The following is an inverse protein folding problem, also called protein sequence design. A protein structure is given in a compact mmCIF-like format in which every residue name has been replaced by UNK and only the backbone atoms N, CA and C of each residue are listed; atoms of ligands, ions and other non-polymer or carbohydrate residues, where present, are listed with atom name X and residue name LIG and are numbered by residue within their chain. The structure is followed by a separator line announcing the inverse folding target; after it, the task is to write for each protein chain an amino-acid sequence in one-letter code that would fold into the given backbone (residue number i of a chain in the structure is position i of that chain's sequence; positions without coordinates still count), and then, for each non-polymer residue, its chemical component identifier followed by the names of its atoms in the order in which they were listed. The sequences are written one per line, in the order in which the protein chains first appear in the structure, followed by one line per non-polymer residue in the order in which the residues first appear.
data_IF_381286058347
#
_entry.id   IF_381286058347
#
_cell.length_a   1.000
_cell.length_b   1.000
_cell.length_c   1.000
_cell.angle_alpha   90.00
_cell.angle_beta   90.00
_cell.angle_gamma   90.00
#
_symmetry.space_group_name_H-M   'P 1'
#
loop_
_entity.id
_entity.type
_entity.pdbx_description
1 polymer ?
#
# COMPACT_ATOMS: atom_id res chain seq x y z
N UNK A 1 -53.95 11.48 26.79
CA UNK A 1 -52.83 11.61 25.83
C UNK A 1 -53.78 11.76 24.83
N UNK A 2 -53.39 13.04 23.84
CA UNK A 2 -54.10 13.48 22.27
C UNK A 2 -53.94 12.19 21.16
N UNK A 3 -54.76 12.21 20.60
CA UNK A 3 -55.59 11.00 19.82
C UNK A 3 -54.67 11.64 18.27
N UNK A 4 -53.52 10.60 17.68
CA UNK A 4 -53.16 11.18 16.39
C UNK A 4 -53.68 11.20 15.08
N UNK A 5 -53.42 12.67 14.27
CA UNK A 5 -53.83 12.46 12.51
C UNK A 5 -53.23 11.01 11.76
N UNK A 6 -53.78 10.48 11.19
CA UNK A 6 -53.71 9.66 10.17
C UNK A 6 -52.56 10.39 9.11
N UNK A 7 -51.35 9.80 8.45
CA UNK A 7 -50.96 9.77 7.69
C UNK A 7 -49.35 10.43 7.64
N UNK A 8 -48.77 10.36 8.95
CA UNK A 8 -47.32 10.45 8.73
C UNK A 8 -46.51 9.33 8.52
N UNK A 9 -45.41 9.25 7.73
CA UNK A 9 -44.86 8.11 7.69
C UNK A 9 -43.60 7.46 9.30
N UNK A 10 -43.37 6.49 9.47
CA UNK A 10 -42.71 5.92 10.68
C UNK A 10 -41.41 6.58 10.13
N UNK A 11 -41.35 7.17 10.99
CA UNK A 11 -39.94 7.83 11.09
C UNK A 11 -38.96 6.70 12.44
N UNK A 12 -38.82 5.53 12.09
CA UNK A 12 -37.43 4.80 13.20
C UNK A 12 -36.71 5.66 12.92
N UNK A 13 -36.63 6.04 14.91
CA UNK A 13 -35.57 6.42 15.39
C UNK A 13 -34.81 5.48 16.02
N UNK A 14 -33.54 5.36 15.51
CA UNK A 14 -32.40 4.48 16.16
C UNK A 14 -32.18 4.96 17.73
N UNK A 15 -31.79 3.60 18.35
CA UNK A 15 -31.20 4.10 19.58
C UNK A 15 -30.34 4.94 20.07
N UNK A 16 -30.09 5.65 19.49
CA UNK A 16 -28.78 6.93 19.39
C UNK A 16 -29.54 7.91 18.43
N UNK A 17 -30.26 8.80 17.93
CA UNK A 17 -31.05 9.66 17.17
C UNK A 17 -30.43 10.13 15.90
N UNK A 18 -30.04 9.16 15.47
CA UNK A 18 -29.28 9.14 13.60
C UNK A 18 -30.08 8.70 13.19
N UNK A 19 -30.75 9.44 12.01
CA UNK A 19 -31.40 9.17 10.68
C UNK A 19 -30.15 8.33 9.76
N UNK A 20 -30.93 7.58 9.37
CA UNK A 20 -29.95 6.63 8.39
C UNK A 20 -29.81 7.06 7.13
N UNK A 21 -30.44 8.60 6.56
CA UNK A 21 -30.14 9.38 5.60
C UNK A 21 -28.94 10.23 4.94
N UNK A 22 -28.03 10.18 6.66
CA UNK A 22 -27.38 11.73 6.65
C UNK A 22 -26.01 11.06 5.63
N UNK A 23 -25.35 11.98 5.10
CA UNK A 23 -23.72 11.25 4.04
C UNK A 23 -22.62 10.96 5.38
N UNK A 24 -22.80 9.80 5.58
CA UNK A 24 -21.89 9.08 6.11
C UNK A 24 -20.62 9.86 5.74
N UNK A 25 -19.82 10.74 7.17
CA UNK A 25 -18.46 11.19 6.91
C UNK A 25 -17.22 10.11 6.82
N UNK A 26 -16.49 10.37 5.64
CA UNK A 26 -15.45 8.74 6.06
C UNK A 26 -14.50 8.63 7.42
N UNK A 27 -14.93 7.42 7.43
CA UNK A 27 -14.23 7.67 9.09
C UNK A 27 -12.93 6.95 8.43
N UNK A 28 -11.41 7.67 9.48
CA UNK A 28 -10.67 7.23 9.47
C UNK A 28 -10.40 5.71 9.95
N UNK A 29 -9.64 4.87 8.91
CA UNK A 29 -10.05 3.66 9.39
C UNK A 29 -8.15 3.21 10.06
N UNK A 30 -8.72 2.72 11.73
CA UNK A 30 -7.28 2.87 12.42
C UNK A 30 -6.74 2.00 12.13
N UNK A 31 -5.39 2.05 11.90
CA UNK A 31 -4.17 0.74 11.68
C UNK A 31 -4.29 -0.23 12.86
N UNK A 32 -4.76 0.10 13.99
CA UNK A 32 -5.00 -1.19 14.60
C UNK A 32 -6.22 -1.87 14.10
N UNK A 33 -7.59 -1.46 13.79
CA UNK A 33 -8.52 -2.53 13.23
C UNK A 33 -7.87 -3.02 11.74
N UNK A 34 -7.15 -2.78 10.92
CA UNK A 34 -6.71 -3.43 9.86
C UNK A 34 -5.29 -4.53 10.09
N UNK A 35 -4.84 -4.80 11.60
CA UNK A 35 -3.83 -5.31 11.92
C UNK A 35 -4.04 -6.12 12.80
N UNK A 36 -5.68 -6.34 13.83
CA UNK A 36 -5.83 -6.50 14.74
C UNK A 36 -5.82 -8.29 14.92
N UNK A 37 -5.80 -8.87 13.86
CA UNK A 37 -5.75 -10.69 13.66
C UNK A 37 -4.17 -11.03 13.10
N UNK A 38 -2.97 -10.17 13.01
CA UNK A 38 -2.01 -10.44 12.32
C UNK A 38 -0.89 -10.10 13.12
N UNK A 39 -1.23 -9.84 14.68
CA UNK A 39 0.12 -9.86 15.32
C UNK A 39 1.14 -11.38 16.07
N UNK A 40 0.60 -12.24 15.52
CA UNK A 40 0.80 -13.86 16.42
C UNK A 40 1.18 -14.35 14.60
N UNK A 41 1.04 -14.05 13.56
CA UNK A 41 1.12 -14.24 12.07
C UNK A 41 2.87 -13.40 11.65
N UNK A 42 2.82 -11.93 12.95
CA UNK A 42 4.03 -11.04 12.14
C UNK A 42 5.19 -11.72 12.38
N UNK A 43 4.79 -12.36 14.21
CA UNK A 43 5.74 -12.53 15.30
C UNK A 43 6.09 -14.03 14.51
N UNK A 44 5.61 -15.03 14.30
CA UNK A 44 6.01 -16.15 13.31
C UNK A 44 6.81 -15.36 12.11
N UNK A 45 6.69 -14.82 11.41
CA UNK A 45 7.05 -14.18 9.92
C UNK A 45 8.79 -14.09 10.52
N UNK A 46 8.49 -13.03 11.64
CA UNK A 46 10.14 -12.50 12.18
C UNK A 46 10.63 -13.33 12.25
N UNK A 47 10.08 -14.55 13.31
CA UNK A 47 11.12 -15.63 13.97
C UNK A 47 11.82 -16.59 12.74
N UNK A 48 10.78 -16.82 11.98
CA UNK A 48 11.25 -17.72 10.52
C UNK A 48 12.19 -17.01 9.71
N UNK A 49 12.18 -15.69 9.48
CA UNK A 49 13.10 -14.47 9.07
C UNK A 49 14.51 -14.74 9.74
N UNK A 50 14.63 -14.81 11.19
CA UNK A 50 15.72 -15.05 12.01
C UNK A 50 16.33 -16.65 11.88
N UNK A 51 15.78 -17.38 11.65
CA UNK A 51 16.10 -19.03 11.47
C UNK A 51 16.03 -19.23 10.10
N UNK A 52 15.93 -18.13 8.95
CA UNK A 52 16.47 -18.50 7.88
C UNK A 52 17.73 -17.50 7.65
N UNK A 53 17.87 -16.58 8.30
CA UNK A 53 19.17 -16.05 8.75
C UNK A 53 20.39 -16.69 8.84
N UNK A 54 19.91 -16.99 9.95
CA UNK A 54 20.98 -18.61 10.52
C UNK A 54 21.52 -19.57 9.69
N UNK A 55 20.35 -20.17 9.11
CA UNK A 55 20.90 -21.49 8.15
C UNK A 55 21.49 -21.09 7.28
N UNK A 56 21.42 -19.65 6.35
CA UNK A 56 22.62 -19.34 5.56
C UNK A 56 23.56 -18.78 5.90
N UNK A 57 23.73 -18.32 7.34
CA UNK A 57 25.00 -18.07 7.46
C UNK A 57 25.86 -19.37 8.03
N UNK A 58 25.27 -20.32 8.41
CA UNK A 58 25.59 -21.70 8.15
C UNK A 58 26.15 -22.34 7.49
N UNK A 59 25.24 -22.12 6.08
CA UNK A 59 25.57 -22.11 4.88
C UNK A 59 26.63 -21.76 4.10
N UNK A 60 27.41 -20.41 4.98
CA UNK A 60 28.41 -19.66 4.41
C UNK A 60 28.07 -18.25 3.86
N UNK A 61 26.65 -18.24 3.75
CA UNK A 61 26.19 -16.91 3.08
C UNK A 61 25.96 -15.75 4.26
N UNK A 62 26.78 -15.36 5.11
CA UNK A 62 27.00 -14.55 6.33
C UNK A 62 26.68 -12.91 5.02
N UNK A 63 25.64 -12.16 5.92
CA UNK A 63 25.60 -11.12 5.82
C UNK A 63 26.69 -9.98 5.88
N UNK A 64 26.81 -9.73 4.78
CA UNK A 64 27.98 -8.81 4.35
C UNK A 64 26.96 -7.10 5.08
N UNK A 65 27.42 -6.41 5.41
CA UNK A 65 26.83 -4.88 5.83
C UNK A 65 27.53 -3.90 6.02
N UNK A 66 28.90 -4.06 6.13
CA UNK A 66 30.13 -3.37 5.96
C UNK A 66 31.07 -3.48 5.97
N UNK A 67 32.47 -2.59 5.09
CA UNK A 67 33.44 -2.69 4.72
C UNK A 67 33.88 -2.45 3.44
N UNK A 68 34.82 -3.09 2.73
CA UNK A 68 35.57 -3.02 1.77
C UNK A 68 34.17 -3.40 0.68
N UNK A 69 34.14 -2.45 -0.45
CA UNK A 69 33.17 -3.33 -1.49
C UNK A 69 33.51 -4.42 -2.01
N UNK A 70 32.69 -5.37 -2.38
CA UNK A 70 32.45 -6.53 -2.32
C UNK A 70 32.51 -6.72 -4.09
N UNK A 71 33.70 -7.62 -4.79
CA UNK A 71 32.32 -7.94 -5.93
C UNK A 71 31.98 -9.38 -6.37
N UNK A 72 30.87 -9.74 -6.84
CA UNK A 72 30.60 -10.94 -6.51
C UNK A 72 29.31 -11.30 -7.83
N UNK A 73 29.17 -12.75 -7.80
CA UNK A 73 28.54 -13.52 -8.89
C UNK A 73 27.00 -13.49 -8.33
N UNK A 74 25.60 -13.07 -8.87
CA UNK A 74 24.49 -12.68 -8.19
C UNK A 74 23.84 -14.34 -8.40
N UNK A 75 23.52 -15.03 -7.94
CA UNK A 75 23.16 -16.45 -7.45
C UNK A 75 21.72 -16.77 -7.58
N UNK A 76 21.17 -15.77 -6.40
CA UNK A 76 19.67 -16.05 -5.78
C UNK A 76 19.08 -14.83 -5.49
N UNK A 77 17.99 -14.67 -5.07
CA UNK A 77 17.58 -13.77 -4.29
C UNK A 77 16.00 -13.94 -3.49
N UNK A 78 15.88 -13.51 -2.54
CA UNK A 78 14.69 -13.35 -1.90
C UNK A 78 14.41 -12.74 -1.23
N UNK A 79 12.73 -12.39 -1.07
CA UNK A 79 12.31 -11.18 -0.36
C UNK A 79 12.13 -11.75 1.44
N UNK A 80 12.64 -10.71 1.96
CA UNK A 80 12.86 -10.35 3.16
C UNK A 80 12.27 -9.68 3.88
N UNK A 81 12.27 -9.36 5.65
CA UNK A 81 12.15 -8.65 6.20
C UNK A 81 13.44 -8.31 6.92
N UNK A 82 13.59 -7.01 7.28
CA UNK A 82 14.54 -6.02 8.21
C UNK A 82 13.44 -5.97 9.43
N UNK A 83 13.98 -5.91 10.60
CA UNK A 83 13.40 -5.60 11.69
C UNK A 83 13.96 -4.28 12.07
N UNK A 84 12.68 -3.14 12.37
CA UNK A 84 13.18 -2.14 12.64
C UNK A 84 12.61 -2.32 13.95
N UNK A 85 12.61 -1.31 15.03
CA UNK A 85 12.23 -0.40 16.16
C UNK A 85 11.35 0.56 15.92
N UNK A 86 11.85 1.64 14.78
CA UNK A 86 10.35 2.09 14.83
C UNK A 86 9.79 1.88 13.40
N UNK A 87 9.77 0.59 12.95
CA UNK A 87 8.45 0.01 11.89
C UNK A 87 7.98 -1.07 12.22
N UNK A 88 6.75 -0.88 12.97
CA UNK A 88 6.02 -2.64 13.21
C UNK A 88 6.24 -3.22 11.91
N UNK A 89 6.04 -4.44 12.38
CA UNK A 89 6.68 -5.62 11.22
C UNK A 89 7.51 -5.36 10.40
N UNK A 90 8.66 -4.72 10.86
CA UNK A 90 10.09 -4.54 9.62
C UNK A 90 9.83 -3.60 8.75
N UNK A 91 10.88 -3.66 7.70
CA UNK A 91 10.73 -2.62 7.02
C UNK A 91 11.08 -4.17 5.21
N UNK A 92 10.51 -3.78 4.23
CA UNK A 92 10.74 -4.70 3.11
C UNK A 92 12.21 -4.74 2.74
N UNK A 93 12.72 -5.69 2.19
CA UNK A 93 13.94 -5.76 1.79
C UNK A 93 13.71 -7.09 1.27
N UNK A 94 15.09 -7.24 0.13
CA UNK A 94 15.54 -8.15 -0.44
C UNK A 94 17.53 -8.90 -0.34
N UNK A 95 17.03 -10.17 0.23
CA UNK A 95 18.75 -10.76 0.33
C UNK A 95 18.59 -10.93 -1.10
N UNK A 96 20.15 -10.43 -1.25
CA UNK A 96 20.71 -11.01 -2.41
C UNK A 96 21.96 -12.15 -1.89
N UNK A 97 22.18 -12.80 -2.87
CA UNK A 97 23.00 -14.32 -2.34
C UNK A 97 24.46 -14.16 -3.75
N UNK A 98 25.42 -13.91 -3.37
CA UNK A 98 26.98 -13.97 -4.28
C UNK A 98 27.57 -14.35 -3.86
N UNK A 99 28.72 -15.39 -4.99
CA UNK A 99 29.57 -15.76 -4.92
C UNK A 99 30.87 -14.95 -5.41
N UNK A 100 31.41 -14.75 -4.87
CA UNK A 100 32.99 -14.03 -4.51
C UNK A 100 33.85 -14.39 -5.83
N UNK A 101 34.68 -13.30 -6.35
CA UNK A 101 35.86 -13.79 -6.64
C UNK A 101 36.98 -14.88 -6.42
N UNK A 102 36.92 -14.72 -5.21
CA UNK A 102 37.84 -15.98 -4.71
C UNK A 102 37.15 -16.70 -4.54
N UNK A 103 36.19 -16.78 -4.79
CA UNK A 103 35.50 -18.35 -4.10
C UNK A 103 34.42 -17.94 -3.27
N UNK A 104 34.77 -17.13 -2.05
CA UNK A 104 34.22 -17.07 -1.14
C UNK A 104 32.39 -16.78 -1.54
N UNK A 105 31.25 -16.96 -0.52
CA UNK A 105 30.04 -16.12 -0.25
C UNK A 105 29.55 -15.70 0.46
N UNK A 106 28.99 -14.81 -0.09
CA UNK A 106 27.82 -13.84 1.25
C UNK A 106 26.55 -13.50 0.48
N UNK A 107 25.81 -12.90 1.61
CA UNK A 107 24.63 -12.28 0.85
C UNK A 107 24.95 -10.78 1.25
N UNK A 108 23.74 -9.91 0.65
CA UNK A 108 23.60 -8.58 1.13
C UNK A 108 22.16 -8.11 1.35
N UNK A 109 21.63 -7.44 1.85
CA UNK A 109 20.02 -7.65 2.19
C UNK A 109 20.15 -5.77 1.19
N UNK A 110 19.26 -5.17 0.59
CA UNK A 110 18.55 -3.92 0.09
C UNK A 110 16.93 -3.94 0.82
N UNK A 111 17.29 -2.94 1.25
CA UNK A 111 15.60 -2.34 1.62
C UNK A 111 15.07 -1.53 0.34
N UNK A 112 14.32 -1.85 0.61
CA UNK A 112 13.19 -1.16 -0.30
C UNK A 112 11.57 -0.79 0.00
N UNK A 113 11.21 0.27 -0.16
CA UNK A 113 9.95 0.66 -0.24
C UNK A 113 8.97 0.12 -1.27
N UNK A 114 7.71 -0.68 -0.84
CA UNK A 114 7.10 -1.58 -1.47
C UNK A 114 5.99 -0.10 -2.31
N UNK A 115 5.66 -0.32 -3.60
CA UNK A 115 4.62 0.94 -3.77
C UNK A 115 3.66 0.15 -4.70
N UNK A 116 2.62 1.21 -4.58
CA UNK A 116 1.25 0.96 -5.83
C UNK A 116 1.28 2.37 -6.39
N UNK A 117 0.52 2.54 -7.48
CA UNK A 117 0.03 3.50 -8.38
C UNK A 117 -1.62 3.71 -8.06
N UNK A 118 -1.94 4.91 -7.50
CA UNK A 118 -3.10 5.01 -7.95
C UNK A 118 -3.52 6.12 -9.28
N UNK A 119 -4.51 5.72 -10.24
CA UNK A 119 -4.76 6.82 -11.35
C UNK A 119 -5.92 7.47 -10.55
N UNK A 120 -5.94 9.19 -10.88
CA UNK A 120 -7.11 9.65 -10.04
C UNK A 120 -7.07 10.41 -11.52
N UNK A 121 -8.28 11.74 -11.88
CA UNK A 121 -8.84 12.23 -12.07
C UNK A 121 -8.14 13.43 -11.89
N UNK A 122 -7.86 13.86 -13.48
CA UNK A 122 -7.83 15.33 -13.06
C UNK A 122 -7.94 15.88 -12.33
N UNK A 123 -7.03 17.00 -12.32
CA UNK A 123 -7.71 18.05 -11.12
C UNK A 123 -8.26 17.91 -10.29
N UNK A 124 -8.12 16.70 -9.24
CA UNK A 124 -8.69 15.95 -8.14
C UNK A 124 -7.04 15.22 -7.11
N UNK A 125 -5.97 15.57 -7.65
CA UNK A 125 -5.18 14.45 -6.96
C UNK A 125 -4.49 15.43 -5.14
N UNK A 126 -4.78 16.62 -5.47
CA UNK A 126 -4.67 17.08 -3.84
C UNK A 126 -5.41 16.40 -3.54
N UNK A 127 -7.16 16.60 -3.62
CA UNK A 127 -7.90 15.88 -2.58
C UNK A 127 -7.66 14.47 -2.64
N UNK A 128 -7.35 13.18 -3.74
CA UNK A 128 -7.29 11.99 -3.13
C UNK A 128 -5.65 11.89 -2.68
N UNK A 129 -4.46 12.84 -2.29
CA UNK A 129 -3.84 12.92 -1.63
C UNK A 129 -3.81 13.19 0.10
N UNK A 130 -4.57 13.78 0.15
CA UNK A 130 -5.06 14.59 1.32
C UNK A 130 -6.14 13.24 1.87
N UNK A 131 -6.64 12.39 1.09
CA UNK A 131 -7.60 11.60 1.59
C UNK A 131 -6.72 10.40 2.22
N UNK A 132 -5.99 9.98 1.05
CA UNK A 132 -4.94 8.75 1.53
C UNK A 132 -4.35 9.20 3.16
N UNK A 133 -3.37 10.55 2.99
CA UNK A 133 -2.73 10.86 3.79
C UNK A 133 -3.81 10.67 5.54
N UNK A 134 -4.91 11.28 5.40
CA UNK A 134 -5.77 10.84 6.58
C UNK A 134 -6.71 9.52 6.69
N UNK A 135 -6.92 8.80 5.74
CA UNK A 135 -7.32 7.66 6.12
C UNK A 135 -7.04 6.79 6.40
N UNK A 136 -5.43 6.58 6.25
CA UNK A 136 -4.18 5.18 6.25
C UNK A 136 -3.40 6.15 7.14
N UNK A 137 -3.79 6.98 8.08
CA UNK A 137 -2.37 7.36 8.79
C UNK A 137 -1.79 6.61 9.69
N UNK A 138 -0.23 5.97 9.65
CA UNK A 138 0.70 5.33 10.29
C UNK A 138 0.84 4.37 9.44
N UNK A 139 0.17 3.39 8.14
CA UNK A 139 0.43 2.99 6.89
C UNK A 139 1.30 3.22 5.54
N UNK A 140 0.98 4.28 5.12
CA UNK A 140 2.12 5.39 4.32
C UNK A 140 2.77 5.95 4.79
N UNK A 141 3.94 5.48 4.03
CA UNK A 141 5.40 5.90 4.63
C UNK A 141 5.42 7.05 3.75
N UNK A 142 5.39 7.50 2.66
CA UNK A 142 5.18 8.68 1.03
C UNK A 142 4.45 8.31 -0.17
N UNK A 143 3.77 9.82 -0.21
CA UNK A 143 2.65 9.62 -1.60
C UNK A 143 3.98 10.97 -2.32
N UNK A 144 4.06 10.36 -3.45
CA UNK A 144 4.16 11.04 -4.44
C UNK A 144 3.57 11.58 -6.15
N UNK A 145 3.55 12.51 -6.31
CA UNK A 145 2.65 12.12 -7.67
C UNK A 145 4.18 11.98 -8.75
N UNK A 146 3.74 11.42 -9.63
CA UNK A 146 4.14 10.71 -10.63
C UNK A 146 3.49 10.78 -12.23
N UNK A 147 4.19 11.30 -13.11
CA UNK A 147 3.69 10.90 -14.38
C UNK A 147 4.21 9.63 -15.75
N UNK A 148 3.17 8.69 -16.32
CA UNK A 148 3.40 7.32 -16.71
C UNK A 148 2.37 7.42 -17.72
N UNK A 149 3.09 6.99 -19.33
CA UNK A 149 2.40 6.56 -20.09
C UNK A 149 1.24 5.43 -19.47
N UNK A 150 0.30 5.87 -19.99
CA UNK A 150 -1.04 4.85 -19.80
C UNK A 150 -1.43 4.20 -21.37
N UNK A 151 -0.91 3.05 -21.41
CA UNK A 151 -1.00 2.43 -22.82
C UNK A 151 -2.30 1.91 -23.41
N UNK A 152 -3.21 1.83 -22.04
CA UNK A 152 -4.70 1.29 -22.46
C UNK A 152 -5.71 2.61 -22.65
N UNK A 153 -5.03 3.60 -22.42
CA UNK A 153 -5.81 5.38 -23.17
C UNK A 153 -5.81 5.22 -24.45
N UNK A 154 -6.81 5.81 -25.30
CA UNK A 154 -6.74 5.81 -26.81
C UNK A 154 -5.77 7.14 -27.39
N UNK A 155 -5.18 8.14 -25.86
CA UNK A 155 -4.61 8.85 -27.09
C UNK A 155 -3.04 8.64 -26.78
N UNK A 156 -2.80 7.36 -26.09
CA UNK A 156 -1.67 7.04 -25.85
C UNK A 156 -0.29 7.13 -26.95
N UNK A 157 -0.54 7.22 -28.24
CA UNK A 157 0.36 7.12 -29.07
C UNK A 157 0.53 8.62 -29.06
N UNK A 158 -0.43 9.81 -28.49
CA UNK A 158 0.26 11.04 -29.06
C UNK A 158 1.41 11.66 -27.96
N UNK A 159 1.57 10.97 -27.25
CA UNK A 159 2.82 11.27 -26.00
C UNK A 159 1.69 12.04 -24.92
N UNK A 160 0.80 11.65 -24.58
CA UNK A 160 0.28 12.08 -23.40
C UNK A 160 0.41 11.19 -22.45
N UNK A 161 1.28 11.65 -21.51
CA UNK A 161 1.36 11.23 -19.31
C UNK A 161 0.11 11.50 -18.94
N UNK A 162 -0.15 10.43 -17.48
CA UNK A 162 -1.42 10.34 -16.77
C UNK A 162 -0.42 10.44 -15.65
N UNK A 163 -1.05 11.68 -15.26
CA UNK A 163 -1.05 11.32 -13.66
C UNK A 163 -0.91 10.70 -12.25
N UNK A 164 -0.01 9.85 -11.52
CA UNK A 164 -0.50 8.48 -10.80
C UNK A 164 -0.36 8.88 -9.35
N UNK A 165 -0.72 9.03 -8.25
CA UNK A 165 -0.30 9.27 -6.90
C UNK A 165 0.83 8.02 -7.04
N UNK A 166 1.93 7.90 -6.20
CA UNK A 166 2.62 6.54 -5.96
C UNK A 166 2.82 6.61 -4.28
N UNK A 167 1.92 5.88 -3.68
CA UNK A 167 1.91 5.44 -2.53
C UNK A 167 2.96 4.55 -1.94
N UNK A 168 4.06 4.72 -0.91
CA UNK A 168 5.19 4.00 -0.53
C UNK A 168 4.83 3.58 0.63
N UNK A 169 5.07 2.30 1.24
CA UNK A 169 4.69 1.84 2.48
C UNK A 169 6.45 1.59 2.92
N UNK A 170 6.72 1.04 4.18
CA UNK A 170 7.51 0.27 4.94
C UNK A 170 8.00 -1.62 4.82
N UNK A 171 6.36 -2.02 4.46
CA UNK A 171 6.88 -3.26 4.19
C UNK A 171 5.39 -3.82 3.64
N UNK A 172 4.94 -4.93 2.83
CA UNK A 172 4.14 -5.47 1.89
C UNK A 172 2.48 -5.56 2.67
N UNK A 173 2.85 -5.77 4.07
CA UNK A 173 1.42 -5.87 4.93
C UNK A 173 1.05 -5.03 4.70
N UNK A 174 1.27 -3.80 5.02
CA UNK A 174 1.04 -2.58 4.97
C UNK A 174 0.37 -2.05 3.33
N UNK A 175 0.66 -2.36 2.70
CA UNK A 175 0.65 -1.93 1.26
C UNK A 175 -0.39 -3.03 0.81
N UNK A 176 -0.45 -4.09 1.29
CA UNK A 176 -2.05 -5.22 1.23
C UNK A 176 -3.26 -4.98 1.94
N UNK A 177 -2.85 -4.21 3.18
CA UNK A 177 -4.06 -3.84 4.18
C UNK A 177 -4.34 -2.45 3.41
N UNK A 178 -3.92 -1.57 2.79
CA UNK A 178 -4.22 -0.22 2.35
C UNK A 178 -4.72 -0.47 0.91
N UNK A 179 -4.21 -1.42 0.04
CA UNK A 179 -4.94 -1.88 -1.00
C UNK A 179 -6.25 -2.68 -1.22
N UNK A 180 -6.43 -3.56 0.11
CA UNK A 180 -7.81 -4.14 0.43
C UNK A 180 -8.77 -3.39 0.68
N UNK A 181 -8.36 -2.22 1.25
CA UNK A 181 -9.48 -0.84 1.75
C UNK A 181 -9.33 -0.05 0.62
N UNK A 182 -8.74 0.16 -0.46
CA UNK A 182 -9.08 1.15 -1.71
C UNK A 182 -9.58 0.73 -2.58
N UNK A 183 -8.89 -0.92 -2.92
CA UNK A 183 -10.19 -1.54 -3.80
C UNK A 183 -11.60 -1.53 -4.03
N UNK A 184 -12.12 -2.06 -3.25
CA UNK A 184 -13.77 -1.37 -3.16
C UNK A 184 -13.92 -0.25 -3.82
N UNK A 185 -13.56 1.25 -3.10
CA UNK A 185 -14.11 2.04 -3.54
C UNK A 185 -13.74 2.51 -5.15
N UNK A 186 -12.44 2.17 -5.34
CA UNK A 186 -11.58 1.93 -6.88
C UNK A 186 -12.96 1.31 -7.88
N UNK A 187 -13.16 0.07 -7.30
CA UNK A 187 -14.36 -0.78 -8.11
C UNK A 187 -15.81 -0.17 -8.25
N UNK A 188 -16.17 0.65 -7.18
CA UNK A 188 -16.95 1.22 -7.21
C UNK A 188 -17.22 2.42 -8.40
N UNK A 189 -16.21 3.38 -8.40
CA UNK A 189 -15.76 4.25 -8.95
C UNK A 189 -15.90 3.96 -10.35
N UNK A 190 -14.76 2.95 -10.74
CA UNK A 190 -14.72 2.27 -12.26
C UNK A 190 -16.02 2.33 -12.82
N UNK A 191 -17.06 1.25 -12.25
CA UNK A 191 -18.31 1.35 -12.73
C UNK A 191 -19.05 2.86 -13.21
N UNK A 192 -18.87 3.55 -12.43
CA UNK A 192 -19.38 5.43 -12.99
C UNK A 192 -18.66 5.54 -13.87
N UNK A 193 -17.69 5.50 -14.23
CA UNK A 193 -17.03 6.02 -14.97
C UNK A 193 -17.12 6.14 -16.60
N UNK A 194 -18.12 6.67 -17.19
CA UNK A 194 -18.24 7.18 -18.90
C UNK A 194 -17.30 7.25 -19.65
N UNK A 195 -17.39 6.71 -20.75
CA UNK A 195 -16.58 7.17 -22.04
C UNK A 195 -16.08 8.30 -22.42
N UNK A 196 -17.38 9.40 -22.11
CA UNK A 196 -17.13 10.77 -22.11
C UNK A 196 -16.37 11.26 -21.20
N UNK A 197 -16.36 10.73 -20.19
CA UNK A 197 -15.25 11.71 -18.70
C UNK A 197 -13.60 11.11 -19.41
N UNK A 198 -13.75 10.41 -19.65
CA UNK A 198 -12.53 9.91 -20.49
C UNK A 198 -11.70 10.45 -21.93
N UNK A 199 -12.67 11.17 -22.50
CA UNK A 199 -12.40 11.95 -23.58
C UNK A 199 -12.24 13.76 -22.98
N UNK A 200 -13.33 14.12 -21.63
CA UNK A 200 -12.98 15.11 -21.17
C UNK A 200 -11.63 15.42 -20.36
N UNK A 201 -11.09 14.33 -19.96
CA UNK A 201 -9.55 14.43 -19.31
C UNK A 201 -8.61 15.07 -20.47
N UNK A 202 -8.72 15.12 -21.84
CA UNK A 202 -8.21 15.15 -22.72
C UNK A 202 -8.11 16.76 -23.29
N UNK A 203 -9.10 16.78 -23.89
CA UNK A 203 -9.72 18.01 -24.14
C UNK A 203 -9.29 19.64 -23.54
N UNK A 204 -9.00 19.78 -22.49
CA UNK A 204 -8.40 20.49 -22.32
C UNK A 204 -6.62 20.75 -21.59
#
# INVERSE_FOLDING_TARGET
MAPRRAGQPFRRVGKNGNTSYGPRKPQTVDASSLRSTEATSNNEKVESTRLANRIDESMGFARFDSGKKRVGWLVNMHSTTVEDGDVPGGKAGVDFYFIGEDGDTFKATLEYDPYFLLAVKKGREHEVEEYCKRAYEGLIKNIKTIEKEDLSMPNHLTGYRRKFLQLSFANVNDLLAVRKAVNPVVEKNKKNVNAMDTYAEVAK
#
